data_IF_017951593418
#
_entry.id   IF_017951593418
#
_cell.length_a   1.000
_cell.length_b   1.000
_cell.length_c   1.000
_cell.angle_alpha   90.00
_cell.angle_beta   90.00
_cell.angle_gamma   90.00
#
_symmetry.space_group_name_H-M   'P 1'
#
loop_
_entity.id
_entity.type
_entity.pdbx_description
1 polymer ?
#
# COMPACT_ATOMS: atom_id res chain seq x y z
N UNK A 1 -6.85 -26.81 1.18
CA UNK A 1 -6.76 -25.29 2.06
C UNK A 1 -5.67 -25.91 2.95
N UNK A 2 -5.50 -27.39 3.80
CA UNK A 2 -5.08 -27.31 4.93
C UNK A 2 -3.78 -27.54 4.66
N UNK A 3 -3.15 -28.60 3.88
CA UNK A 3 -2.13 -29.34 4.13
C UNK A 3 -0.56 -28.58 4.48
N UNK A 4 -0.38 -27.59 3.44
CA UNK A 4 0.68 -26.97 3.33
C UNK A 4 1.14 -26.13 4.88
N UNK A 5 -0.06 -25.76 5.18
CA UNK A 5 -0.17 -24.40 6.43
C UNK A 5 0.07 -25.70 7.46
N UNK A 6 -0.40 -26.45 7.35
CA UNK A 6 -0.16 -27.94 8.99
C UNK A 6 1.24 -28.53 9.17
N UNK A 7 1.98 -28.76 7.50
CA UNK A 7 3.25 -28.59 7.52
C UNK A 7 3.97 -27.75 7.88
N UNK A 8 3.63 -26.19 7.96
CA UNK A 8 4.77 -25.24 8.41
C UNK A 8 4.00 -24.93 9.60
N UNK A 9 3.33 -25.18 10.21
CA UNK A 9 2.43 -25.01 11.78
C UNK A 9 3.51 -27.01 12.20
N UNK A 10 2.92 -27.69 11.76
CA UNK A 10 4.12 -28.84 12.49
C UNK A 10 5.32 -28.71 12.65
N UNK A 11 6.14 -28.37 11.06
CA UNK A 11 7.38 -27.97 11.58
C UNK A 11 7.86 -26.67 12.84
N UNK A 12 6.80 -25.32 12.88
CA UNK A 12 7.13 -25.14 14.16
C UNK A 12 6.91 -25.55 15.22
N UNK A 13 5.84 -26.42 15.42
CA UNK A 13 5.26 -27.46 16.79
C UNK A 13 6.91 -28.61 17.25
N UNK A 14 7.44 -28.91 16.16
CA UNK A 14 8.89 -29.57 16.40
C UNK A 14 9.55 -28.76 17.15
N UNK A 15 10.33 -27.20 16.06
CA UNK A 15 11.03 -26.75 16.60
C UNK A 15 10.67 -25.73 17.81
N UNK A 16 9.25 -25.67 18.95
CA UNK A 16 9.31 -25.45 20.12
C UNK A 16 9.17 -26.70 21.08
N UNK A 17 9.26 -27.51 20.70
CA UNK A 17 9.02 -28.68 21.40
C UNK A 17 7.36 -29.09 21.78
N UNK A 18 6.68 -28.70 20.73
CA UNK A 18 5.07 -28.61 21.14
C UNK A 18 4.42 -29.67 20.15
N UNK A 19 4.13 -30.94 20.80
CA UNK A 19 3.61 -31.85 19.51
C UNK A 19 1.74 -31.34 19.82
N UNK A 20 1.21 -30.59 18.70
CA UNK A 20 -0.09 -30.25 18.35
C UNK A 20 -0.29 -31.22 17.45
N UNK A 21 -1.38 -31.87 17.11
CA UNK A 21 -2.22 -32.49 16.45
C UNK A 21 -3.15 -31.26 15.87
N UNK A 22 -2.78 -30.60 14.87
CA UNK A 22 -3.37 -29.42 13.90
C UNK A 22 -4.51 -29.67 13.10
N UNK A 23 -4.44 -31.50 13.01
CA UNK A 23 -5.49 -32.47 12.11
C UNK A 23 -6.59 -32.63 12.81
N UNK A 24 -6.17 -32.37 13.84
CA UNK A 24 -7.64 -32.59 14.77
C UNK A 24 -8.82 -31.81 14.51
N UNK A 25 -10.33 -32.33 14.79
CA UNK A 25 -11.52 -31.94 14.24
C UNK A 25 -11.54 -30.96 15.27
N UNK A 26 -11.06 -30.74 16.44
CA UNK A 26 -11.39 -29.18 17.37
C UNK A 26 -10.77 -28.39 16.68
N UNK A 27 -9.60 -28.44 15.81
CA UNK A 27 -8.34 -27.56 15.74
C UNK A 27 -8.86 -26.65 14.46
N UNK A 28 -8.69 -27.45 13.54
CA UNK A 28 -8.73 -27.30 12.28
C UNK A 28 -10.40 -26.35 11.79
N UNK A 29 -11.57 -26.09 12.44
CA UNK A 29 -12.30 -25.00 12.04
C UNK A 29 -11.67 -23.82 13.17
N UNK A 30 -10.81 -24.11 13.71
CA UNK A 30 -10.70 -22.39 14.24
C UNK A 30 -9.33 -22.17 13.25
N UNK A 31 -8.38 -22.81 13.01
CA UNK A 31 -7.52 -22.11 11.90
C UNK A 31 -8.15 -21.79 10.66
N UNK A 32 -9.27 -22.72 10.06
CA UNK A 32 -9.73 -22.00 9.20
C UNK A 32 -10.42 -20.26 9.36
N UNK A 33 -11.09 -20.53 10.24
CA UNK A 33 -11.37 -19.38 11.10
C UNK A 33 -10.91 -18.25 10.86
N UNK A 34 -9.43 -18.44 11.76
CA UNK A 34 -8.29 -17.07 11.75
C UNK A 34 -7.70 -17.30 10.17
N UNK A 35 -7.35 -18.25 9.27
CA UNK A 35 -6.96 -18.10 8.16
C UNK A 35 -8.22 -16.71 7.14
N UNK A 36 -8.82 -17.33 7.37
CA UNK A 36 -10.30 -16.38 6.94
C UNK A 36 -10.25 -15.02 7.15
N UNK A 37 -10.22 -14.83 8.32
CA UNK A 37 -9.72 -13.23 8.94
C UNK A 37 -8.30 -12.53 8.72
N UNK A 38 -7.11 -13.49 8.64
CA UNK A 38 -6.07 -12.52 8.37
C UNK A 38 -6.61 -12.69 6.31
N UNK A 39 -6.82 -13.34 5.98
CA UNK A 39 -6.83 -12.89 4.14
C UNK A 39 -7.86 -11.58 4.04
N UNK A 40 -8.99 -11.40 4.72
CA UNK A 40 -9.96 -10.85 4.87
C UNK A 40 -9.16 -9.06 4.80
N UNK A 41 -8.39 -9.59 6.47
CA UNK A 41 -7.31 -8.02 6.49
C UNK A 41 -6.63 -7.84 5.82
N UNK A 42 -6.22 -8.36 4.66
CA UNK A 42 -4.99 -8.35 3.66
C UNK A 42 -5.77 -7.46 2.80
N UNK A 43 -7.06 -7.69 2.09
CA UNK A 43 -7.69 -7.59 1.30
C UNK A 43 -7.99 -5.82 1.58
N UNK A 44 -8.72 -5.89 2.97
CA UNK A 44 -9.11 -4.49 3.53
C UNK A 44 -8.33 -3.76 3.31
N UNK A 45 -6.79 -3.66 3.67
CA UNK A 45 -5.80 -3.40 3.27
C UNK A 45 -5.14 -2.40 2.15
N UNK A 46 -5.12 -3.72 1.32
CA UNK A 46 -4.78 -3.54 -0.24
C UNK A 46 -5.80 -2.03 -0.54
N UNK A 47 -7.26 -2.59 0.05
CA UNK A 47 -8.32 -1.45 -0.56
C UNK A 47 -7.83 -0.11 -0.09
N UNK A 48 -8.10 -0.63 0.93
CA UNK A 48 -7.31 1.27 2.15
C UNK A 48 -6.07 1.52 1.43
N UNK A 49 -5.37 1.45 0.59
CA UNK A 49 -4.07 1.99 0.32
C UNK A 49 -4.42 2.63 -1.00
N UNK A 50 -5.57 1.41 -2.00
CA UNK A 50 -6.19 1.81 -2.87
C UNK A 50 -6.87 3.50 -2.93
N UNK A 51 -7.97 3.43 -2.06
CA UNK A 51 -8.67 4.53 -1.87
C UNK A 51 -7.66 5.51 -1.34
N UNK A 52 -6.86 5.46 -0.87
CA UNK A 52 -5.73 6.42 -0.52
C UNK A 52 -5.05 7.18 -1.38
N UNK A 53 -4.34 6.05 -2.46
CA UNK A 53 -3.95 6.81 -3.75
C UNK A 53 -4.41 7.34 -4.58
N UNK A 54 -6.12 7.13 -4.51
CA UNK A 54 -6.97 8.34 -5.06
C UNK A 54 -6.61 8.97 -4.61
N UNK A 55 -7.11 9.66 -3.17
CA UNK A 55 -7.46 10.88 -2.34
C UNK A 55 -5.76 11.72 -2.88
N UNK A 56 -4.92 11.36 -2.42
CA UNK A 56 -3.85 11.76 -2.65
C UNK A 56 -3.48 12.38 -4.11
N UNK A 57 -3.42 11.73 -5.15
CA UNK A 57 -3.81 12.04 -6.42
C UNK A 57 -4.51 12.92 -6.50
N UNK A 58 -5.68 13.37 -6.22
CA UNK A 58 -7.07 13.99 -6.39
C UNK A 58 -6.63 15.53 -6.18
N UNK A 59 -5.78 15.42 -4.55
CA UNK A 59 -4.93 16.50 -3.74
C UNK A 59 -4.16 17.16 -4.84
N UNK A 60 -3.06 16.44 -5.09
CA UNK A 60 -2.08 17.30 -6.10
C UNK A 60 -3.24 17.45 -7.37
N UNK A 61 -3.57 17.04 -7.97
CA UNK A 61 -4.64 17.58 -9.52
C UNK A 61 -5.05 19.15 -8.99
N UNK A 62 -5.66 18.90 -7.49
CA UNK A 62 -6.66 20.22 -7.20
C UNK A 62 -5.34 21.26 -7.29
N UNK A 63 -4.55 21.13 -6.47
CA UNK A 63 -3.02 22.17 -6.10
C UNK A 63 -2.49 22.69 -7.58
N UNK A 64 -2.52 21.53 -8.14
CA UNK A 64 -1.77 22.24 -9.63
C UNK A 64 -3.28 22.91 -10.42
N UNK A 65 -4.08 22.66 -10.76
CA UNK A 65 -5.45 23.47 -11.04
C UNK A 65 -5.66 24.64 -10.50
N UNK A 66 -5.50 24.70 -9.19
CA UNK A 66 -5.42 26.69 -8.57
C UNK A 66 -4.11 27.68 -9.11
N UNK A 67 -2.99 26.37 -8.95
CA UNK A 67 -1.61 27.26 -8.80
C UNK A 67 -1.35 27.87 -10.34
N UNK A 68 -2.26 26.98 -11.55
CA UNK A 68 -2.53 26.74 -12.88
C UNK A 68 -3.65 28.49 -13.42
N UNK A 69 -4.08 28.30 -12.07
CA UNK A 69 -5.72 29.90 -12.19
C UNK A 69 -5.06 30.76 -12.07
N UNK A 70 -3.96 30.42 -10.69
CA UNK A 70 -3.73 31.93 -10.02
C UNK A 70 -2.58 32.18 -11.10
N UNK A 71 -1.64 31.55 -11.68
CA UNK A 71 -0.19 32.22 -12.46
C UNK A 71 -1.24 32.59 -13.93
N UNK A 72 -2.20 32.26 -14.37
CA UNK A 72 -3.06 32.82 -15.49
C UNK A 72 -2.81 34.46 -14.92
N UNK A 73 -3.77 33.90 -13.89
CA UNK A 73 -4.38 35.82 -13.58
C UNK A 73 -3.18 36.89 -13.60
N UNK A 74 -1.79 36.40 -12.95
CA UNK A 74 -0.94 36.83 -12.47
C UNK A 74 -0.25 37.25 -13.96
N UNK A 75 -0.31 36.45 -14.75
CA UNK A 75 0.39 36.94 -16.19
C UNK A 75 -0.28 37.90 -17.31
N UNK A 76 -1.60 38.16 -17.02
CA UNK A 76 -2.52 38.72 -17.91
C UNK A 76 -2.17 39.96 -16.90
N UNK A 77 -2.27 40.32 -15.53
CA UNK A 77 -1.70 41.76 -14.64
C UNK A 77 -0.46 42.10 -15.00
N UNK A 78 0.53 41.06 -15.33
CA UNK A 78 1.80 41.89 -15.36
C UNK A 78 2.30 42.44 -16.70
N UNK A 79 1.55 42.65 -17.49
CA UNK A 79 1.14 42.94 -18.84
C UNK A 79 1.07 44.65 -18.84
N UNK A 80 0.48 45.20 -17.56
CA UNK A 80 -0.16 46.41 -17.16
C UNK A 80 1.06 46.95 -16.23
N UNK A 81 2.00 46.63 -15.35
CA UNK A 81 2.91 46.89 -14.78
C UNK A 81 4.30 46.18 -14.25
N UNK A 82 5.33 47.02 -14.61
CA UNK A 82 6.70 45.75 -14.60
C UNK A 82 6.96 45.60 -12.79
N UNK A 83 6.48 46.04 -12.06
CA UNK A 83 6.32 45.69 -10.66
C UNK A 83 5.76 43.97 -10.51
N UNK A 84 4.90 43.58 -10.87
CA UNK A 84 4.44 42.18 -11.21
C UNK A 84 5.07 41.24 -11.96
N UNK A 85 6.22 41.06 -12.43
CA UNK A 85 6.48 40.50 -13.76
C UNK A 85 7.77 39.53 -13.06
N UNK A 86 8.20 40.25 -11.51
CA UNK A 86 8.99 39.21 -11.12
C UNK A 86 8.07 37.93 -10.34
N UNK A 87 6.56 38.57 -9.67
CA UNK A 87 5.87 37.62 -9.34
C UNK A 87 5.38 36.94 -9.76
N UNK A 88 4.88 37.05 -11.80
CA UNK A 88 4.60 36.78 -12.53
C UNK A 88 5.58 34.96 -12.76
N UNK A 89 6.67 35.23 -12.54
CA UNK A 89 8.03 34.30 -12.86
C UNK A 89 7.66 33.43 -11.79
N UNK A 90 7.57 33.94 -10.60
CA UNK A 90 8.08 32.99 -9.74
C UNK A 90 6.70 32.44 -9.64
N UNK A 91 5.55 32.64 -9.71
CA UNK A 91 4.74 31.60 -9.74
C UNK A 91 4.40 30.46 -11.08
N UNK A 92 5.01 31.00 -12.26
CA UNK A 92 5.14 30.41 -13.11
C UNK A 92 5.83 29.15 -12.82
N UNK A 93 7.39 29.41 -12.19
CA UNK A 93 8.14 28.35 -11.91
C UNK A 93 7.64 27.33 -11.40
N UNK A 94 6.77 27.88 -9.71
CA UNK A 94 5.82 27.27 -9.31
C UNK A 94 4.83 26.08 -9.97
N UNK A 95 4.54 26.71 -10.65
CA UNK A 95 3.27 26.03 -11.46
C UNK A 95 3.98 24.83 -12.42
N UNK A 96 5.34 25.05 -13.20
CA UNK A 96 5.80 23.94 -12.99
C UNK A 96 6.21 23.03 -12.72
N UNK A 97 7.28 23.17 -11.41
CA UNK A 97 7.55 22.29 -10.16
C UNK A 97 6.17 21.55 -10.07
N UNK A 98 5.36 22.42 -9.75
CA UNK A 98 4.25 21.39 -9.26
C UNK A 98 3.47 20.24 -10.49
N UNK A 99 3.16 20.81 -11.62
CA UNK A 99 2.84 19.93 -13.09
C UNK A 99 3.79 18.60 -12.80
N UNK A 100 5.00 18.82 -12.56
CA UNK A 100 6.24 17.76 -12.89
C UNK A 100 6.03 16.73 -11.57
N UNK A 101 5.82 17.48 -10.56
CA UNK A 101 5.73 16.66 -9.21
C UNK A 101 3.90 15.85 -9.38
N UNK A 102 3.57 16.38 -9.73
CA UNK A 102 2.22 16.12 -10.45
C UNK A 102 2.13 14.49 -10.96
N UNK A 103 2.69 14.73 -12.25
CA UNK A 103 3.18 13.45 -13.25
C UNK A 103 3.99 12.53 -12.34
N UNK A 104 4.83 12.92 -11.56
CA UNK A 104 5.45 11.93 -11.16
C UNK A 104 4.56 11.06 -9.73
N UNK A 105 4.29 11.84 -8.84
CA UNK A 105 2.56 11.15 -8.18
C UNK A 105 2.13 10.49 -8.77
N UNK A 106 1.71 10.49 -10.08
CA UNK A 106 -0.03 9.94 -10.80
C UNK A 106 0.98 8.51 -11.13
N UNK A 107 2.62 8.37 -11.66
CA UNK A 107 2.68 7.66 -11.88
C UNK A 107 3.45 6.49 -10.92
N UNK A 108 3.55 6.63 -9.56
CA UNK A 108 4.18 6.05 -8.46
C UNK A 108 2.84 5.20 -8.30
N UNK A 109 1.70 6.33 -8.00
CA UNK A 109 0.32 5.50 -7.23
C UNK A 109 -0.49 4.75 -8.06
N UNK A 110 -0.35 5.11 -9.37
CA UNK A 110 -0.55 3.48 -10.57
C UNK A 110 -0.34 2.03 -10.27
N UNK A 111 1.63 2.49 -9.85
CA UNK A 111 2.53 1.89 -9.85
C UNK A 111 1.93 0.87 -8.55
N UNK A 112 1.94 1.44 -7.50
CA UNK A 112 0.99 1.39 -5.94
C UNK A 112 -0.34 0.52 -6.42
N UNK A 113 -1.21 0.82 -6.96
CA UNK A 113 -2.36 0.42 -7.15
C UNK A 113 -2.77 -1.09 -7.97
N UNK A 114 -1.08 -1.05 -9.17
CA UNK A 114 -1.27 -2.07 -9.42
C UNK A 114 -1.06 -3.53 -8.93
N UNK A 115 -0.03 -2.83 -8.06
CA UNK A 115 0.72 -3.80 -7.14
C UNK A 115 -0.92 -4.40 -5.49
N UNK A 116 -1.62 -3.43 -5.68
CA UNK A 116 -2.28 -3.87 -4.69
C UNK A 116 -3.56 -4.62 -5.28
N UNK A 117 -3.56 -4.44 -6.75
CA UNK A 117 -4.83 -5.49 -6.99
C UNK A 117 -4.57 -6.61 -7.34
N UNK A 118 -3.25 -7.01 -7.72
CA UNK A 118 -1.95 -8.00 -7.71
C UNK A 118 -2.05 -8.92 -6.42
N UNK A 119 -1.84 -8.50 -5.59
CA UNK A 119 -1.94 -8.81 -4.01
C UNK A 119 -3.57 -9.35 -3.58
N UNK A 120 -4.62 -8.77 -4.23
CA UNK A 120 -5.76 -9.10 -4.04
C UNK A 120 -6.52 -10.20 -4.88
N UNK A 121 -5.37 -10.18 -5.89
CA UNK A 121 -5.83 -10.95 -6.66
C UNK A 121 -5.47 -12.33 -6.24
N UNK A 122 -3.81 -12.51 -5.75
CA UNK A 122 -3.08 -13.44 -5.01
C UNK A 122 -4.29 -14.19 -3.84
N UNK A 123 -4.50 -13.26 -3.03
CA UNK A 123 -5.31 -13.58 -1.94
C UNK A 123 -6.45 -14.31 -2.12
N UNK A 124 -6.26 -13.85 -3.36
CA UNK A 124 -8.38 -14.84 -3.37
C UNK A 124 -8.17 -16.47 -4.23
N UNK A 125 -6.73 -16.22 -4.95
CA UNK A 125 -6.64 -17.29 -6.05
C UNK A 125 -5.41 -18.51 -5.44
N UNK A 126 -4.79 -18.16 -4.36
CA UNK A 126 -3.80 -18.33 -3.62
C UNK A 126 -3.50 -18.68 -2.05
N UNK A 127 -4.17 -18.37 -1.44
CA UNK A 127 -4.74 -17.71 -0.06
C UNK A 127 -4.00 -18.34 0.95
N UNK A 128 -3.09 -19.51 0.19
CA UNK A 128 -2.71 -20.15 1.22
C UNK A 128 -0.63 -19.80 1.82
N UNK A 129 -0.78 -19.20 0.56
CA UNK A 129 1.09 -18.73 -0.20
C UNK A 129 0.94 -17.28 1.13
N UNK A 130 -0.36 -16.46 1.14
CA UNK A 130 0.05 -15.59 1.92
C UNK A 130 -0.46 -15.56 3.25
N UNK A 131 -0.87 -16.89 4.14
CA UNK A 131 -0.93 -17.38 5.30
C UNK A 131 0.37 -17.73 5.40
N UNK A 132 1.09 -18.64 4.93
CA UNK A 132 2.62 -18.94 5.28
C UNK A 132 3.72 -18.00 5.38
N UNK A 133 3.47 -17.15 4.18
CA UNK A 133 4.42 -15.73 4.38
C UNK A 133 4.74 -14.92 5.33
N UNK A 134 3.10 -14.59 5.94
CA UNK A 134 3.05 -14.02 7.13
C UNK A 134 3.53 -14.73 8.52
N UNK A 135 3.44 -15.93 8.36
CA UNK A 135 3.77 -17.21 9.22
C UNK A 135 5.22 -17.30 9.23
N UNK A 136 5.87 -17.28 8.46
CA UNK A 136 7.38 -17.11 8.24
C UNK A 136 8.34 -15.86 8.97
N UNK A 137 7.50 -14.52 7.88
CA UNK A 137 7.87 -13.57 8.77
C UNK A 137 7.91 -12.97 9.82
N UNK A 138 7.01 -13.67 10.75
CA UNK A 138 6.77 -13.67 12.42
C UNK A 138 7.99 -14.53 12.70
N UNK A 139 8.05 -15.72 12.45
CA UNK A 139 9.43 -16.40 13.16
C UNK A 139 10.52 -15.78 12.61
N UNK A 140 11.25 -15.33 11.21
CA UNK A 140 11.93 -14.64 11.60
C UNK A 140 12.27 -13.56 12.22
N UNK A 141 11.43 -12.32 12.75
CA UNK A 141 11.19 -11.52 13.27
C UNK A 141 11.63 -12.14 14.90
N UNK A 142 10.88 -12.94 15.17
CA UNK A 142 11.29 -13.49 16.54
C UNK A 142 12.51 -14.19 16.75
N UNK A 143 13.28 -14.90 15.66
CA UNK A 143 14.74 -15.50 15.44
C UNK A 143 15.69 -14.27 15.68
N UNK A 144 14.91 -13.31 15.22
CA UNK A 144 15.88 -12.29 15.13
C UNK A 144 16.71 -11.62 16.56
N UNK A 145 14.77 -11.59 16.84
CA UNK A 145 14.64 -10.50 18.41
C UNK A 145 15.46 -11.60 19.74
N UNK A 146 15.89 -12.45 19.18
CA UNK A 146 16.99 -13.62 20.06
C UNK A 146 18.63 -13.57 19.77
N UNK A 147 18.71 -13.22 19.08
CA UNK A 147 20.26 -12.80 18.51
C UNK A 147 20.88 -11.35 19.36
N UNK A 148 20.28 -10.40 20.09
CA UNK A 148 20.40 -9.49 20.46
C UNK A 148 20.31 -9.58 21.68
#
# INVERSE_FOLDING_TARGET
MGNEVIKVLNHLGDQFGVAIDWSSANVMPYLNDLMSRMIKYGIYINIYHIIYAIFITAVFIIVTIVLYKIACKMILRSEENEEHINSAKILSTAFAISLVTTVIVVLIEIGNIKDCIADIIELNTVPEKYVIEIIQDKIDDYNESKTD
#
